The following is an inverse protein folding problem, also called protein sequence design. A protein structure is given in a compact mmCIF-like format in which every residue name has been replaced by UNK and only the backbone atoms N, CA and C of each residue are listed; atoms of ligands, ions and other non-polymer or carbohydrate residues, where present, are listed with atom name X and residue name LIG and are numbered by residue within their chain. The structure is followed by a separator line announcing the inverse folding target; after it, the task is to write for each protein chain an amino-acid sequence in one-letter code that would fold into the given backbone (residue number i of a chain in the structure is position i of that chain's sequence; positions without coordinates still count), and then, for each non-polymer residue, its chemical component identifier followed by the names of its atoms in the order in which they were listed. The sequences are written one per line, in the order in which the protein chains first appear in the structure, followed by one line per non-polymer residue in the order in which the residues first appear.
data_IF_279975666457
#
_entry.id   IF_279975666457
#
_cell.length_a   1.000
_cell.length_b   1.000
_cell.length_c   1.000
_cell.angle_alpha   90.00
_cell.angle_beta   90.00
_cell.angle_gamma   90.00
#
_symmetry.space_group_name_H-M   'P 1'
#
loop_
_entity.id
_entity.type
_entity.pdbx_description
1 polymer ?
#
# COMPACT_ATOMS: atom_id res chain seq x y z
N UNK A 1 28.92 5.17 -10.86
CA UNK A 1 28.60 4.76 -9.14
C UNK A 1 26.83 4.97 -9.20
N UNK A 2 25.99 4.32 -9.58
CA UNK A 2 24.29 4.27 -9.85
C UNK A 2 23.62 3.30 -10.21
N UNK A 3 24.75 2.09 -10.14
CA UNK A 3 24.54 1.04 -11.27
C UNK A 3 23.33 0.18 -10.45
N UNK A 4 23.13 -0.07 -9.33
CA UNK A 4 22.85 -0.89 -8.45
C UNK A 4 21.33 -1.31 -8.92
N UNK A 5 20.68 -0.22 -8.67
CA UNK A 5 19.29 -0.30 -8.66
C UNK A 5 18.67 -0.61 -9.74
N UNK A 6 19.20 -0.40 -10.99
CA UNK A 6 19.21 -0.26 -11.78
C UNK A 6 18.98 -2.40 -12.35
N UNK A 7 20.33 -2.84 -11.86
CA UNK A 7 20.47 -4.11 -11.56
C UNK A 7 19.80 -5.43 -11.03
N UNK A 8 19.47 -4.80 -9.66
CA UNK A 8 18.43 -4.99 -8.63
C UNK A 8 17.15 -5.00 -9.08
N UNK A 9 16.81 -3.83 -9.75
CA UNK A 9 15.45 -3.56 -10.10
C UNK A 9 15.45 -4.97 -11.52
N UNK A 10 15.70 -5.22 -12.16
CA UNK A 10 15.85 -5.76 -13.54
C UNK A 10 15.20 -7.36 -12.52
N UNK A 11 16.48 -7.91 -11.88
CA UNK A 11 15.98 -8.96 -10.83
C UNK A 11 14.84 -9.11 -10.14
N UNK A 12 14.47 -8.02 -9.54
CA UNK A 12 13.17 -8.21 -9.14
C UNK A 12 11.84 -8.41 -10.13
N UNK A 13 12.04 -7.31 -11.26
CA UNK A 13 11.23 -7.75 -12.32
C UNK A 13 11.00 -8.92 -12.95
N UNK A 14 12.08 -9.71 -12.59
CA UNK A 14 12.25 -11.59 -13.95
C UNK A 14 12.07 -11.84 -12.47
N UNK A 15 11.97 -11.79 -11.23
CA UNK A 15 11.27 -12.87 -10.04
C UNK A 15 9.89 -12.73 -9.62
N UNK A 16 9.75 -11.41 -10.39
CA UNK A 16 8.06 -11.06 -10.03
C UNK A 16 7.02 -11.64 -11.33
N UNK A 17 7.93 -12.12 -12.41
CA UNK A 17 7.25 -12.24 -13.63
C UNK A 17 7.36 -13.94 -13.58
N UNK A 18 8.36 -14.36 -13.25
CA UNK A 18 8.50 -16.42 -12.63
C UNK A 18 7.53 -16.58 -11.77
N UNK A 19 7.05 -15.79 -10.53
CA UNK A 19 6.46 -16.04 -9.40
C UNK A 19 5.03 -16.08 -10.20
N UNK A 20 5.09 -14.38 -11.00
CA UNK A 20 3.52 -14.91 -11.98
C UNK A 20 2.60 -15.98 -12.79
N UNK A 21 3.95 -16.43 -13.59
CA UNK A 21 3.75 -17.42 -14.00
C UNK A 21 3.87 -18.82 -13.16
N UNK A 22 4.44 -18.86 -12.15
CA UNK A 22 4.56 -19.90 -11.47
C UNK A 22 2.71 -20.48 -10.73
N UNK A 23 2.29 -19.26 -10.15
CA UNK A 23 1.02 -19.12 -9.98
C UNK A 23 -0.26 -18.80 -10.66
N UNK A 24 -0.29 -18.85 -11.95
CA UNK A 24 -0.93 -18.30 -13.20
C UNK A 24 -1.52 -16.78 -12.71
N UNK A 25 -1.13 -16.06 -12.18
CA UNK A 25 -1.27 -14.86 -11.86
C UNK A 25 -1.41 -14.14 -13.38
N UNK A 26 -2.69 -13.73 -13.57
CA UNK A 26 -2.56 -12.82 -14.72
C UNK A 26 -2.45 -11.20 -14.68
N UNK A 27 -1.91 -10.07 -15.54
CA UNK A 27 -1.79 -9.17 -15.44
C UNK A 27 -3.33 -8.50 -14.93
N UNK A 28 -4.14 -8.95 -15.47
CA UNK A 28 -5.82 -8.35 -14.72
C UNK A 28 -5.86 -8.62 -13.61
N UNK A 29 -5.60 -9.94 -12.75
CA UNK A 29 -5.59 -10.28 -11.88
C UNK A 29 -4.97 -9.31 -10.81
N UNK A 30 -3.75 -8.88 -11.55
CA UNK A 30 -2.81 -8.02 -10.45
C UNK A 30 -3.37 -6.30 -10.53
N UNK A 31 -4.15 -6.23 -11.61
CA UNK A 31 -4.54 -4.33 -11.86
C UNK A 31 -5.89 -4.90 -10.83
N UNK A 32 -6.79 -5.54 -10.80
CA UNK A 32 -7.98 -5.50 -9.64
C UNK A 32 -7.16 -5.99 -8.54
N UNK A 33 -6.40 -6.87 -8.16
CA UNK A 33 -5.90 -6.57 -6.72
C UNK A 33 -5.45 -5.41 -6.40
N UNK A 34 -4.67 -4.78 -7.01
CA UNK A 34 -4.28 -3.27 -6.97
C UNK A 34 -5.39 -2.24 -6.70
N UNK A 35 -6.29 -2.25 -7.36
CA UNK A 35 -7.42 -1.40 -7.53
C UNK A 35 -8.19 -1.79 -6.28
N UNK A 36 -8.34 -2.66 -5.69
CA UNK A 36 -8.82 -3.00 -4.73
C UNK A 36 -7.98 -3.23 -3.40
N UNK A 37 -6.85 -3.41 -3.12
CA UNK A 37 -5.74 -2.72 -2.21
C UNK A 37 -6.06 -1.05 -2.20
N UNK A 38 -5.78 -0.18 -2.93
CA UNK A 38 -6.65 1.21 -3.03
C UNK A 38 -7.68 1.46 -2.37
N UNK A 39 -8.65 0.58 -2.56
CA UNK A 39 -10.18 0.95 -1.67
C UNK A 39 -9.96 0.85 -0.38
N UNK A 40 -9.03 -0.45 -0.09
CA UNK A 40 -8.74 -0.82 1.55
C UNK A 40 -8.60 0.38 2.77
N UNK A 41 -9.23 0.19 3.43
CA UNK A 41 -8.65 1.33 4.46
C UNK A 41 -6.92 1.04 5.21
N UNK A 42 -6.15 1.54 5.32
CA UNK A 42 -4.87 1.82 5.59
C UNK A 42 -4.74 1.93 7.34
N UNK A 43 -6.07 3.05 7.50
CA UNK A 43 -6.27 3.91 9.03
C UNK A 43 -7.44 3.09 9.26
N UNK A 44 -8.20 2.71 10.64
CA UNK A 44 -9.11 2.97 11.00
C UNK A 44 -8.77 2.94 12.50
N UNK A 45 -10.25 3.78 13.34
CA UNK A 45 -10.52 4.31 14.29
C UNK A 45 -11.45 3.24 15.15
N UNK A 46 -11.57 3.92 16.44
CA UNK A 46 -12.56 3.05 17.02
C UNK A 46 -13.85 3.54 16.93
N UNK A 47 -14.02 4.33 16.40
CA UNK A 47 -15.52 5.32 16.14
C UNK A 47 -16.19 4.36 14.35
N UNK A 48 -14.81 3.65 13.99
CA UNK A 48 -15.61 3.21 12.68
C UNK A 48 -15.31 4.40 11.47
N UNK A 49 -14.32 5.48 11.86
CA UNK A 49 -13.72 6.21 10.91
C UNK A 49 -12.47 5.26 9.57
N UNK A 50 -12.59 5.60 8.80
CA UNK A 50 -11.64 4.88 8.05
C UNK A 50 -10.79 5.89 7.16
N UNK A 51 -9.54 5.55 6.27
CA UNK A 51 -8.77 6.60 5.97
C UNK A 51 -7.73 5.25 4.70
N UNK A 52 -7.59 5.57 3.84
CA UNK A 52 -6.98 4.65 3.01
C UNK A 52 -5.62 5.47 2.60
N UNK A 53 -5.28 6.38 3.06
CA UNK A 53 -4.12 6.78 3.34
C UNK A 53 -3.91 8.12 1.89
N UNK A 54 -4.50 7.70 0.92
CA UNK A 54 -5.13 9.06 -0.44
C UNK A 54 -5.64 10.50 -0.10
N UNK A 55 -4.92 11.35 -0.32
CA UNK A 55 -6.03 12.67 -0.63
C UNK A 55 -5.50 13.42 0.29
N UNK A 56 -6.72 14.35 1.56
CA UNK A 56 -6.27 15.15 2.27
C UNK A 56 -6.34 14.26 4.35
N UNK A 57 -5.58 14.34 4.77
CA UNK A 57 -5.65 13.57 6.08
C UNK A 57 -7.14 13.96 6.72
N UNK A 58 -8.00 13.28 6.86
CA UNK A 58 -9.40 13.53 7.48
C UNK A 58 -9.22 13.62 8.79
N UNK A 59 -10.27 15.34 9.23
CA UNK A 59 -10.10 15.58 10.36
C UNK A 59 -9.94 14.62 11.61
N UNK A 60 -10.90 13.42 11.53
CA UNK A 60 -10.44 12.49 13.10
C UNK A 60 -8.62 12.29 13.09
N UNK A 61 -8.08 12.30 12.08
CA UNK A 61 -7.26 11.55 12.51
C UNK A 61 -5.75 12.86 12.63
N UNK A 62 -6.16 13.97 11.84
CA UNK A 62 -5.49 15.09 12.34
C UNK A 62 -5.95 15.38 13.93
N UNK A 63 -6.61 15.24 14.22
CA UNK A 63 -6.93 15.46 16.03
C UNK A 63 -6.09 14.55 16.65
N UNK A 64 -6.46 13.53 16.45
CA UNK A 64 -5.30 12.45 16.61
C UNK A 64 -3.42 12.65 16.69
N UNK A 65 -3.34 12.96 15.64
CA UNK A 65 -1.00 14.01 15.18
C UNK A 65 -1.52 15.06 16.16
N UNK A 66 -2.58 16.01 16.44
CA UNK A 66 -2.28 17.17 17.01
C UNK A 66 -2.07 16.47 18.81
N UNK A 67 -2.94 15.88 19.26
CA UNK A 67 -2.75 15.34 20.26
C UNK A 67 -1.23 14.55 20.37
N UNK A 68 -0.85 14.50 19.36
CA UNK A 68 0.67 13.92 19.65
C UNK A 68 0.90 12.48 19.50
N UNK A 69 -0.37 11.78 18.87
CA UNK A 69 -0.51 10.51 18.73
C UNK A 69 0.18 9.43 17.22
N UNK A 70 0.91 8.88 17.19
CA UNK A 70 1.52 8.19 15.93
C UNK A 70 0.42 7.68 15.20
N UNK A 71 0.15 7.66 13.90
CA UNK A 71 -0.79 7.48 12.72
C UNK A 71 -0.77 5.98 13.06
N UNK A 72 0.63 5.35 13.17
CA UNK A 72 0.32 3.80 12.76
C UNK A 72 -0.02 3.30 13.66
N UNK A 73 -0.73 4.00 15.00
CA UNK A 73 -1.35 3.55 15.81
C UNK A 73 -2.74 3.07 15.46
N UNK A 74 -3.34 3.54 14.27
CA UNK A 74 -4.47 3.33 14.09
C UNK A 74 -4.58 2.32 12.42
N UNK A 75 -3.50 1.80 12.00
CA UNK A 75 -2.78 1.06 10.74
C UNK A 75 -3.89 -0.28 11.16
N UNK A 76 -4.40 -0.29 9.82
CA UNK A 76 -5.31 -2.04 9.75
C UNK A 76 -4.15 -3.02 9.28
#
# INVERSE_FOLDING_TARGET
MFDLDSEARERLILWIRRRMEEYGITLEDLELFIAESERQPMYRDAYGNTWNGEGDMPSWLLRYKHAGQDIEHFRC
#
